data_IF_254094500840
#
_entry.id   IF_254094500840
#
_cell.length_a   1.000
_cell.length_b   1.000
_cell.length_c   1.000
_cell.angle_alpha   90.00
_cell.angle_beta   90.00
_cell.angle_gamma   90.00
#
_symmetry.space_group_name_H-M   'P 1'
#
loop_
_entity.id
_entity.type
_entity.pdbx_description
1 polymer ?
#
# COMPACT_ATOMS: atom_id res chain seq x y z
N UNK A 1 -12.81 31.73 6.23
CA UNK A 1 -11.34 30.89 6.75
C UNK A 1 -11.97 29.28 6.73
N UNK A 2 -11.43 28.08 5.83
CA UNK A 2 -12.53 27.08 6.48
C UNK A 2 -11.98 26.16 6.85
N UNK A 3 -12.37 25.84 8.02
CA UNK A 3 -11.37 24.69 8.81
C UNK A 3 -11.68 23.25 8.03
N UNK A 4 -10.71 22.81 7.67
CA UNK A 4 -10.54 21.68 6.88
C UNK A 4 -11.11 20.83 8.16
N UNK A 5 -11.85 19.54 7.56
CA UNK A 5 -11.88 18.25 8.87
C UNK A 5 -10.81 18.04 9.61
N UNK A 6 -10.44 17.79 10.59
CA UNK A 6 -9.77 17.22 11.59
C UNK A 6 -10.01 15.21 10.91
N UNK A 7 -9.14 15.01 9.93
CA UNK A 7 -9.50 13.69 9.60
C UNK A 7 -9.02 12.96 11.17
N UNK A 8 -9.27 12.15 11.93
CA UNK A 8 -8.83 11.45 12.46
C UNK A 8 -8.76 9.94 12.02
N UNK A 9 -8.00 10.02 11.29
CA UNK A 9 -8.03 8.79 10.29
C UNK A 9 -6.46 8.32 10.22
N UNK A 10 -7.12 7.01 10.72
CA UNK A 10 -5.37 6.21 10.24
C UNK A 10 -5.04 5.27 8.98
N UNK A 11 -4.80 5.50 8.46
CA UNK A 11 -4.54 4.03 7.61
C UNK A 11 -3.52 2.96 7.83
N UNK A 12 -4.12 2.15 8.15
CA UNK A 12 -3.27 0.67 8.49
C UNK A 12 -3.22 -0.33 7.62
N UNK A 13 -2.09 -0.79 7.22
CA UNK A 13 -1.40 -1.48 6.29
C UNK A 13 -0.97 -2.91 7.25
N UNK A 14 -1.78 -4.11 7.25
CA UNK A 14 -1.05 -5.29 8.44
C UNK A 14 -0.77 -5.98 7.56
N UNK A 15 0.53 -6.69 7.01
CA UNK A 15 0.78 -8.22 6.43
C UNK A 15 0.05 -8.26 5.31
N UNK A 16 0.47 -7.23 4.41
CA UNK A 16 -0.44 -7.45 3.58
C UNK A 16 0.32 -8.50 2.07
N UNK A 17 0.30 -9.52 1.84
CA UNK A 17 0.15 -10.33 0.26
C UNK A 17 -0.61 -10.39 -0.60
N UNK A 18 0.47 -10.20 -1.75
CA UNK A 18 -0.19 -10.37 -2.89
C UNK A 18 0.60 -11.40 -3.56
N UNK A 19 0.11 -12.69 -4.16
CA UNK A 19 0.58 -13.83 -5.65
C UNK A 19 -0.50 -13.36 -6.27
N UNK A 20 0.08 -13.41 -7.75
CA UNK A 20 -0.73 -13.87 -9.12
C UNK A 20 0.15 -15.03 -9.28
N UNK A 21 -1.18 -15.84 -9.77
CA UNK A 21 -0.93 -17.02 -10.24
C UNK A 21 -0.45 -16.53 -11.92
N UNK A 22 0.81 -17.40 -12.88
CA UNK A 22 1.08 -17.16 -14.06
C UNK A 22 1.03 -18.85 -14.54
N UNK A 23 1.25 -18.79 -15.76
CA UNK A 23 1.58 -20.39 -16.22
C UNK A 23 2.77 -20.75 -15.82
N UNK A 24 3.93 -20.24 -15.34
CA UNK A 24 4.59 -21.07 -14.90
C UNK A 24 4.83 -20.99 -13.71
N UNK A 25 4.67 -19.89 -12.65
CA UNK A 25 4.71 -20.22 -10.66
C UNK A 25 3.73 -19.14 -11.10
N UNK A 26 3.43 -19.16 -9.22
CA UNK A 26 2.78 -17.93 -8.31
C UNK A 26 4.02 -17.12 -8.51
N UNK A 27 3.44 -15.88 -8.60
CA UNK A 27 4.43 -14.92 -8.26
C UNK A 27 4.00 -13.93 -7.32
N UNK A 28 4.76 -14.06 -6.49
CA UNK A 28 4.69 -13.20 -4.98
C UNK A 28 4.98 -11.92 -4.95
N UNK A 29 4.08 -11.15 -5.48
CA UNK A 29 4.10 -9.44 -5.56
C UNK A 29 4.62 -8.57 -4.36
N UNK A 30 4.03 -8.99 -3.06
CA UNK A 30 3.68 -8.06 -2.01
C UNK A 30 3.97 -9.27 -0.65
N UNK A 31 5.18 -9.47 -0.15
CA UNK A 31 5.67 -10.12 0.71
C UNK A 31 5.29 -9.62 2.33
N UNK A 32 4.41 -9.51 2.76
CA UNK A 32 4.20 -9.10 3.94
C UNK A 32 4.15 -7.79 4.71
N UNK A 33 3.81 -6.81 3.70
CA UNK A 33 3.97 -5.07 3.34
C UNK A 33 2.76 -4.95 4.83
N UNK A 34 3.70 -3.96 6.11
CA UNK A 34 3.00 -3.33 6.97
C UNK A 34 3.77 -1.83 7.20
N UNK A 35 2.40 -0.82 7.15
CA UNK A 35 2.47 0.04 7.68
C UNK A 35 1.64 1.29 8.11
N UNK A 36 1.82 2.22 8.78
CA UNK A 36 0.27 3.01 9.15
C UNK A 36 0.63 4.63 8.86
N UNK A 37 -0.25 5.05 8.83
CA UNK A 37 0.20 6.54 7.95
C UNK A 37 -1.35 7.21 8.83
N UNK A 38 -0.99 8.49 9.50
CA UNK A 38 -1.69 9.26 10.67
C UNK A 38 -2.09 10.11 8.99
N UNK A 39 -3.84 10.75 9.75
CA UNK A 39 -4.08 11.70 9.01
C UNK A 39 -3.28 13.25 8.56
N UNK A 40 -3.33 13.61 7.89
CA UNK A 40 -1.94 15.03 7.51
C UNK A 40 -0.61 14.45 7.11
N UNK A 41 -0.42 13.17 7.06
CA UNK A 41 0.99 12.48 6.88
C UNK A 41 1.02 12.43 5.59
N UNK A 42 2.00 11.91 4.41
CA UNK A 42 2.31 11.93 3.49
C UNK A 42 3.43 10.46 3.10
N UNK A 43 2.76 9.66 2.74
CA UNK A 43 3.99 8.43 1.87
C UNK A 43 4.12 8.33 0.91
N UNK A 44 5.40 8.41 0.46
CA UNK A 44 5.77 7.90 -0.94
C UNK A 44 6.22 6.59 -1.45
N UNK A 45 5.44 6.24 -1.87
CA UNK A 45 5.97 4.93 -2.39
C UNK A 45 6.75 4.82 -3.85
N UNK A 46 7.86 4.40 -3.50
CA UNK A 46 8.60 4.21 -4.63
C UNK A 46 10.39 2.63 -4.33
N UNK A 47 10.31 3.01 -5.42
CA UNK A 47 11.00 1.43 -6.38
C UNK A 47 11.34 1.32 -7.75
N UNK A 48 12.20 0.36 -7.91
CA UNK A 48 11.80 -0.17 -9.01
C UNK A 48 10.70 -0.82 -9.99
N UNK A 49 10.59 -0.79 -11.42
CA UNK A 49 9.22 -1.05 -11.87
C UNK A 49 9.00 -2.93 -11.50
N UNK A 50 8.15 -3.40 -11.53
CA UNK A 50 7.21 -4.16 -11.24
C UNK A 50 7.52 -4.62 -9.42
N UNK A 51 8.25 -4.35 -8.46
CA UNK A 51 8.09 -4.15 -7.16
C UNK A 51 6.67 -4.67 -6.74
N UNK A 52 5.77 -3.77 -7.05
CA UNK A 52 4.53 -4.09 -6.54
C UNK A 52 3.69 -2.71 -6.27
N UNK A 53 4.35 -1.70 -6.47
CA UNK A 53 3.70 -0.77 -5.91
C UNK A 53 2.43 -0.13 -6.53
N UNK A 54 1.95 -0.33 -7.49
CA UNK A 54 0.93 0.14 -8.03
C UNK A 54 -0.28 -1.23 -7.37
N UNK A 55 0.24 -2.39 -7.03
CA UNK A 55 -0.70 -3.41 -6.59
C UNK A 55 -0.66 -3.32 -5.28
N UNK A 56 -0.16 -2.45 -4.44
CA UNK A 56 -0.57 -1.91 -3.30
C UNK A 56 -1.48 -1.20 -3.37
N UNK A 57 -1.03 0.13 -4.02
CA UNK A 57 -2.16 0.76 -4.01
C UNK A 57 -3.29 0.68 -4.91
N UNK A 58 -3.90 -0.55 -5.61
CA UNK A 58 -4.83 -1.11 -5.85
C UNK A 58 -5.68 -2.05 -4.85
N UNK A 59 -4.94 -2.34 -3.82
CA UNK A 59 -5.42 -3.01 -2.46
C UNK A 59 -6.01 -2.21 -1.45
N UNK A 60 -5.15 -0.62 -1.15
CA UNK A 60 -5.98 0.32 -0.64
C UNK A 60 -7.26 1.05 -1.46
#
# INVERSE_FOLDING_TARGET
MATLPNPSGLLAVRDVHKRFATAAAPVEVLCGVSFELAAGEALALTGPSGSGKSTLLHLL
#
